data_IF_497294591358
#
_entry.id   IF_497294591358
#
_cell.length_a   1.000
_cell.length_b   1.000
_cell.length_c   1.000
_cell.angle_alpha   90.00
_cell.angle_beta   90.00
_cell.angle_gamma   90.00
#
_symmetry.space_group_name_H-M   'P 1'
#
loop_
_entity.id
_entity.type
_entity.pdbx_description
1 polymer ?
#
# COMPACT_ATOMS: atom_id res chain seq x y z
N UNK A 1 -1.45 -10.09 -1.20
CA UNK A 1 -1.76 -9.01 -1.49
C UNK A 1 -2.40 -8.29 -2.68
N UNK A 2 -3.76 -8.45 -2.92
CA UNK A 2 -4.03 -8.12 -4.47
C UNK A 2 -3.68 -6.69 -4.94
N UNK A 3 -3.93 -6.16 -5.97
CA UNK A 3 -3.54 -4.80 -6.37
C UNK A 3 -4.18 -4.86 -7.74
N UNK A 4 -4.84 -3.39 -7.35
CA UNK A 4 -5.48 -2.92 -8.88
C UNK A 4 -5.09 -1.66 -9.39
N UNK A 5 -4.40 -2.16 -10.52
CA UNK A 5 -3.17 -1.16 -11.35
C UNK A 5 -4.57 0.20 -11.73
N UNK A 6 -4.03 1.28 -11.99
CA UNK A 6 -2.30 1.69 -11.31
C UNK A 6 -2.51 2.32 -9.53
N UNK A 7 -3.47 2.14 -8.74
CA UNK A 7 -2.79 2.98 -7.45
C UNK A 7 -4.20 2.42 -6.58
N UNK A 8 -4.43 0.88 -6.45
CA UNK A 8 -5.09 0.39 -5.51
C UNK A 8 -4.97 -1.06 -5.04
N UNK A 9 -4.67 -0.92 -3.41
CA UNK A 9 -3.90 -2.39 -3.24
C UNK A 9 -4.84 -2.85 -1.67
N UNK A 10 -4.65 -3.66 -1.55
CA UNK A 10 -5.54 -4.07 -0.64
C UNK A 10 -5.05 -5.99 0.29
N UNK A 11 -5.46 -5.77 1.38
CA UNK A 11 -4.37 -6.58 2.42
C UNK A 11 -6.12 -6.96 3.38
N UNK A 12 -6.38 -8.09 3.38
CA UNK A 12 -7.20 -9.10 3.55
C UNK A 12 -6.44 -9.42 5.00
N UNK A 13 -7.34 -9.02 6.29
CA UNK A 13 -7.03 -9.72 7.65
C UNK A 13 -8.32 -10.56 8.06
N UNK A 14 -8.06 -11.27 9.22
CA UNK A 14 -9.23 -11.75 9.71
C UNK A 14 -10.40 -11.40 10.37
N UNK A 15 -10.35 -9.51 10.20
CA UNK A 15 -11.03 -9.03 11.21
C UNK A 15 -11.69 -7.93 10.26
N UNK A 16 -10.89 -6.92 8.99
CA UNK A 16 -10.86 -6.25 8.37
C UNK A 16 -10.35 -6.23 7.15
N UNK A 17 -10.72 -5.66 6.33
CA UNK A 17 -10.05 -5.49 5.13
C UNK A 17 -9.63 -3.98 4.86
N UNK A 18 -8.39 -4.20 4.73
CA UNK A 18 -7.33 -2.74 4.74
C UNK A 18 -7.57 -2.16 3.17
N UNK A 19 -7.54 -0.87 2.90
CA UNK A 19 -7.26 -0.73 1.16
C UNK A 19 -6.23 0.53 1.86
N UNK A 20 -5.16 0.59 0.64
CA UNK A 20 -4.88 2.13 0.23
C UNK A 20 -5.01 2.34 -1.21
N UNK A 21 -5.35 4.01 -1.40
CA UNK A 21 -5.14 4.31 -2.94
C UNK A 21 -3.83 5.26 -2.92
N UNK A 22 -3.37 5.09 -3.99
CA UNK A 22 -2.21 6.05 -4.43
C UNK A 22 -2.62 6.92 -5.32
N UNK A 23 -2.20 7.90 -5.32
CA UNK A 23 -2.42 8.65 -6.29
C UNK A 23 -1.23 9.76 -6.41
N UNK A 24 -0.76 9.40 -7.82
CA UNK A 24 0.70 10.90 -8.15
C UNK A 24 0.19 12.19 -7.89
N UNK A 25 1.35 12.88 -7.06
CA UNK A 25 1.19 14.08 -6.79
C UNK A 25 2.55 14.49 -7.37
N UNK A 26 2.45 15.17 -8.53
CA UNK A 26 3.86 15.80 -8.96
C UNK A 26 4.77 14.12 -9.35
N UNK A 27 5.74 14.69 -9.98
CA UNK A 27 6.61 13.43 -10.34
C UNK A 27 7.57 12.80 -9.33
N UNK A 28 7.62 13.52 -8.14
CA UNK A 28 8.68 12.93 -6.71
C UNK A 28 7.70 12.70 -5.75
N UNK A 29 6.04 12.24 -5.74
CA UNK A 29 5.48 12.39 -4.88
C UNK A 29 4.25 11.17 -5.02
N UNK A 30 3.81 11.10 -3.78
CA UNK A 30 2.33 9.92 -4.40
C UNK A 30 1.43 10.57 -3.13
N UNK A 31 0.63 11.18 -3.18
CA UNK A 31 -0.75 11.17 -1.54
C UNK A 31 -1.25 9.38 -1.57
N UNK A 32 -1.09 8.97 -0.33
CA UNK A 32 -1.68 7.97 0.03
C UNK A 32 -3.57 8.03 0.94
N UNK A 33 -4.17 7.60 0.63
CA UNK A 33 -5.82 7.37 1.28
C UNK A 33 -5.72 6.18 1.61
N UNK A 34 -5.72 5.64 2.54
CA UNK A 34 -5.82 4.31 3.57
C UNK A 34 -7.21 4.31 4.58
N UNK A 35 -7.23 3.11 4.64
CA UNK A 35 -8.37 3.34 5.50
C UNK A 35 -8.94 1.54 6.03
N UNK A 36 -9.91 1.30 6.58
CA UNK A 36 -10.23 0.06 6.98
C UNK A 36 -11.81 -0.43 6.66
N UNK A 37 -12.23 -1.45 6.04
CA UNK A 37 -13.61 -2.03 5.78
C UNK A 37 -13.54 -3.20 7.17
N UNK A 38 -14.79 -3.14 7.52
CA UNK A 38 -14.79 -4.10 8.84
C UNK A 38 -16.49 -4.49 8.78
N UNK A 39 -16.70 -6.23 8.49
CA UNK A 39 -17.82 -6.18 8.00
C UNK A 39 -18.76 -6.61 9.29
N UNK A 40 -20.13 -6.10 9.04
CA UNK A 40 -21.19 -5.80 9.93
C UNK A 40 -21.08 -6.60 10.67
N UNK A 41 -21.33 -7.99 10.63
CA UNK A 41 -21.02 -9.05 11.76
C UNK A 41 -19.91 -8.83 12.71
N UNK A 42 -18.38 -8.56 12.52
CA UNK A 42 -17.44 -9.06 13.15
C UNK A 42 -17.45 -7.63 13.84
N UNK A 43 -17.76 -6.55 13.44
CA UNK A 43 -18.15 -5.70 14.26
C UNK A 43 -19.55 -5.44 15.16
N UNK A 44 -20.46 -6.13 15.19
CA UNK A 44 -21.60 -6.64 15.97
C UNK A 44 -20.85 -7.58 16.78
N UNK A 45 -20.06 -8.30 16.62
CA UNK A 45 -19.82 -8.80 17.51
C UNK A 45 -18.67 -8.67 19.02
N UNK A 46 -18.22 -7.21 18.70
CA UNK A 46 -17.76 -6.82 19.45
C UNK A 46 -18.46 -6.00 20.60
N UNK A 47 -18.10 -6.18 21.82
CA UNK A 47 -18.31 -5.74 22.86
C UNK A 47 -18.41 -4.38 23.18
N UNK A 48 -17.29 -3.25 22.93
CA UNK A 48 -17.24 -2.16 22.23
C UNK A 48 -17.10 -1.87 21.13
N UNK A 49 -17.84 -1.30 20.60
CA UNK A 49 -17.40 -1.06 18.98
C UNK A 49 -16.20 -0.02 18.57
N UNK A 50 -16.58 0.77 19.18
CA UNK A 50 -15.37 2.32 19.02
C UNK A 50 -14.20 2.00 19.49
N UNK A 51 -14.11 1.45 20.69
CA UNK A 51 -12.71 0.85 21.01
C UNK A 51 -12.00 0.38 19.76
N UNK A 52 -12.91 -0.91 19.14
CA UNK A 52 -12.61 -1.72 18.20
C UNK A 52 -12.21 -1.17 17.14
N UNK A 53 -12.66 -0.05 16.30
CA UNK A 53 -12.67 0.86 15.60
C UNK A 53 -11.18 1.68 15.66
N UNK A 54 -10.77 2.23 17.18
CA UNK A 54 -9.91 3.21 17.35
C UNK A 54 -8.96 2.18 17.34
N UNK A 55 -9.04 1.20 17.99
CA UNK A 55 -7.72 0.57 17.57
C UNK A 55 -7.16 0.81 16.57
N UNK A 56 -7.88 -0.43 15.58
CA UNK A 56 -7.59 -0.67 14.37
C UNK A 56 -7.38 0.66 13.33
N UNK A 57 -7.52 1.73 13.77
CA UNK A 57 -7.17 2.67 12.69
C UNK A 57 -5.79 3.08 13.78
N UNK A 58 -5.74 2.96 15.07
CA UNK A 58 -4.51 3.65 15.66
C UNK A 58 -3.27 2.18 15.07
N UNK A 59 -3.29 0.92 14.43
CA UNK A 59 -2.93 0.40 14.36
C UNK A 59 -2.64 0.50 12.52
N UNK A 60 -3.37 1.01 11.73
CA UNK A 60 -2.79 0.98 10.72
C UNK A 60 -2.27 2.56 10.40
N UNK A 61 -2.38 3.27 11.95
CA UNK A 61 -1.58 4.47 11.52
C UNK A 61 0.04 3.91 12.03
N UNK A 62 0.47 3.30 12.69
CA UNK A 62 1.45 3.20 13.09
C UNK A 62 2.07 2.43 11.85
N UNK A 63 1.61 1.45 11.21
CA UNK A 63 1.76 0.55 10.17
C UNK A 63 2.48 1.73 9.01
N UNK A 64 1.76 2.82 8.58
CA UNK A 64 1.88 4.01 7.00
C UNK A 64 2.89 4.52 7.73
N UNK A 65 3.20 4.93 9.77
CA UNK A 65 4.41 5.83 9.60
C UNK A 65 5.67 4.75 8.94
N UNK A 66 5.64 4.16 9.74
CA UNK A 66 6.72 2.78 9.65
C UNK A 66 7.65 2.58 7.70
N UNK A 67 5.97 2.53 7.05
CA UNK A 67 6.32 2.17 5.36
C UNK A 67 6.59 3.00 5.08
N UNK A 68 6.47 4.60 5.61
CA UNK A 68 6.55 6.22 4.81
C UNK A 68 8.21 5.93 4.61
N UNK A 69 8.48 5.60 5.97
CA UNK A 69 10.12 5.88 6.43
C UNK A 69 10.84 5.15 5.44
N UNK A 70 10.30 3.79 5.49
CA UNK A 70 11.37 2.59 4.06
C UNK A 70 11.17 3.27 3.26
N UNK A 71 9.91 3.33 2.43
CA UNK A 71 9.84 3.96 1.15
C UNK A 71 10.30 5.20 0.67
N UNK A 72 10.59 6.27 1.61
CA UNK A 72 11.24 7.45 1.51
C UNK A 72 12.64 7.35 1.38
N UNK A 73 13.21 6.46 2.27
CA UNK A 73 14.55 5.69 1.75
C UNK A 73 14.94 5.06 0.80
N UNK A 74 14.01 4.32 0.36
CA UNK A 74 14.23 3.37 -0.37
C UNK A 74 14.64 4.22 -1.80
N UNK A 75 13.67 5.96 -1.80
CA UNK A 75 13.46 6.71 -3.41
C UNK A 75 14.85 7.04 -3.34
N UNK A 76 15.10 7.36 -1.88
CA UNK A 76 16.96 8.31 -1.74
C UNK A 76 17.72 7.75 -1.99
N UNK A 77 17.78 6.09 -2.22
CA UNK A 77 18.68 5.09 -2.15
C UNK A 77 18.73 4.88 -3.76
N UNK A 78 17.42 5.17 -4.54
CA UNK A 78 17.38 4.72 -5.90
C UNK A 78 17.90 6.22 -6.92
N UNK A 79 17.92 7.34 -5.87
CA UNK A 79 18.26 8.68 -6.72
C UNK A 79 20.72 8.57 -6.50
N UNK A 80 20.64 7.64 -5.93
CA UNK A 80 22.44 8.01 -5.58
C UNK A 80 22.92 7.62 -6.80
N UNK A 81 23.64 7.74 -7.50
CA UNK A 81 24.90 7.30 -8.16
C UNK A 81 24.91 5.52 -8.42
N UNK A 82 24.87 5.43 -7.35
CA UNK A 82 25.66 3.74 -6.75
C UNK A 82 24.13 2.88 -7.27
N UNK A 83 22.82 3.67 -7.37
CA UNK A 83 21.60 2.93 -6.82
C UNK A 83 21.61 2.25 -8.76
N UNK A 84 21.91 1.03 -8.87
CA UNK A 84 21.43 0.57 -9.91
C UNK A 84 20.22 -0.53 -9.76
N UNK A 85 19.35 -0.60 -11.21
CA UNK A 85 18.34 -1.65 -10.78
C UNK A 85 18.65 -3.35 -10.81
N UNK A 86 18.84 -4.19 -10.29
CA UNK A 86 18.84 -5.39 -9.98
C UNK A 86 17.67 -6.40 -10.78
N UNK A 87 17.55 -7.74 -10.79
CA UNK A 87 16.66 -8.14 -11.25
C UNK A 87 15.84 -8.76 -10.38
N UNK A 88 14.40 -8.70 -10.35
CA UNK A 88 13.28 -9.11 -9.75
C UNK A 88 13.38 -10.19 -9.26
N UNK A 89 12.84 -10.56 -8.44
CA UNK A 89 12.94 -12.21 -7.36
C UNK A 89 11.34 -12.69 -7.76
N UNK A 90 11.50 -13.70 -7.80
CA UNK A 90 10.18 -14.17 -7.45
C UNK A 90 8.73 -13.76 -6.93
N UNK A 91 9.33 -13.36 -5.88
CA UNK A 91 8.15 -12.27 -4.75
C UNK A 91 7.57 -11.50 -5.07
N UNK A 92 8.20 -10.70 -6.12
CA UNK A 92 8.21 -8.96 -6.40
C UNK A 92 7.80 -9.43 -8.02
N UNK A 93 6.70 -10.18 -7.85
CA UNK A 93 5.99 -10.41 -9.17
C UNK A 93 4.96 -9.22 -9.65
N UNK A 94 4.40 -9.21 -8.40
CA UNK A 94 3.54 -7.33 -8.82
C UNK A 94 4.06 -5.98 -8.98
N UNK A 95 5.45 -6.29 -8.67
CA UNK A 95 6.22 -5.46 -9.52
C UNK A 95 6.47 -4.97 -11.15
N UNK A 96 6.41 -6.94 -11.22
CA UNK A 96 6.79 -6.63 -12.37
C UNK A 96 5.61 -6.55 -13.30
N UNK A 97 4.42 -7.32 -12.91
CA UNK A 97 3.61 -6.96 -13.76
C UNK A 97 2.89 -5.22 -13.52
N UNK A 98 2.99 -4.49 -12.42
CA UNK A 98 3.06 -2.93 -12.62
C UNK A 98 3.86 -2.04 -13.75
N UNK A 99 5.43 -2.60 -13.82
CA UNK A 99 6.21 -2.51 -14.90
C UNK A 99 5.42 -2.95 -16.26
N UNK A 100 5.00 -3.53 -16.35
CA UNK A 100 4.32 -4.05 -17.53
C UNK A 100 2.98 -2.95 -18.15
N UNK A 101 2.10 -2.71 -17.25
CA UNK A 101 1.15 -2.33 -16.74
C UNK A 101 1.27 -1.00 -17.73
N UNK A 102 1.98 -0.24 -16.74
CA UNK A 102 2.64 0.97 -17.35
C UNK A 102 3.11 0.90 -18.47
N UNK A 103 3.95 0.11 -19.12
CA UNK A 103 5.10 0.33 -20.37
C UNK A 103 3.39 -0.37 -21.59
N UNK A 104 2.92 -0.68 -21.37
CA UNK A 104 1.57 -0.96 -22.62
C UNK A 104 0.85 0.44 -22.26
N UNK A 105 0.57 1.38 -21.44
CA UNK A 105 -0.06 2.76 -21.14
C UNK A 105 0.36 3.69 -22.25
N UNK A 106 2.57 3.60 -21.76
CA UNK A 106 3.04 4.81 -22.11
C UNK A 106 4.03 4.54 -23.65
N UNK A 107 3.61 3.31 -24.35
CA UNK A 107 4.24 2.59 -25.38
C UNK A 107 3.30 2.68 -26.31
N UNK A 108 2.30 2.65 -26.41
CA UNK A 108 0.99 2.39 -27.22
C UNK A 108 0.88 3.55 -27.42
#
# INVERSE_FOLDING_TARGET
MPTVFPGHMYVLAPDHLWYLCLQPNGHDKVSIKYGAAIAPEVLNAQTDKQAFIAKTKAFLDIVQVEDRAVVEGIYQGALSPLGTPGPLSWLERENHEFTQYLARRLCD
#
